data_IF_216861883457
#
_entry.id   IF_216861883457
#
_cell.length_a   1.000
_cell.length_b   1.000
_cell.length_c   1.000
_cell.angle_alpha   90.00
_cell.angle_beta   90.00
_cell.angle_gamma   90.00
#
_symmetry.space_group_name_H-M   'P 1'
#
loop_
_entity.id
_entity.type
_entity.pdbx_description
1 polymer ?
#
# COMPACT_ATOMS: atom_id res chain seq x y z
N UNK A 1 6.96 23.29 -7.76
CA UNK A 1 6.47 24.61 -7.82
C UNK A 1 4.54 24.52 -7.46
N UNK A 2 3.77 23.40 -8.33
CA UNK A 2 2.56 23.44 -7.91
C UNK A 2 2.20 23.03 -6.53
N UNK A 3 3.12 22.02 -5.85
CA UNK A 3 2.11 21.32 -4.54
C UNK A 3 2.73 22.82 -3.68
N UNK A 4 4.10 23.30 -4.07
CA UNK A 4 4.63 24.47 -3.32
C UNK A 4 3.39 25.40 -3.32
N UNK A 5 2.98 26.17 -4.45
CA UNK A 5 1.80 27.09 -4.33
C UNK A 5 0.35 26.52 -3.67
N UNK A 6 0.41 25.10 -3.38
CA UNK A 6 -0.89 24.63 -2.38
C UNK A 6 -0.66 24.78 -1.11
N UNK A 7 0.48 25.37 -0.71
CA UNK A 7 1.05 25.51 0.93
C UNK A 7 1.79 23.83 1.57
N UNK A 8 1.99 22.98 -0.02
CA UNK A 8 2.94 21.04 0.90
C UNK A 8 4.25 22.23 1.25
N UNK A 9 4.88 21.44 2.16
CA UNK A 9 6.36 21.24 2.23
C UNK A 9 6.60 20.35 1.00
N UNK A 10 7.76 20.72 0.19
CA UNK A 10 8.55 20.07 -0.89
C UNK A 10 10.03 19.92 -0.44
N UNK A 11 10.01 18.48 -0.56
CA UNK A 11 11.27 18.37 -0.46
C UNK A 11 11.96 17.72 -1.96
N UNK A 12 13.14 18.13 -2.51
CA UNK A 12 13.58 17.97 -3.55
C UNK A 12 14.83 17.08 -3.56
N UNK A 13 14.95 15.79 -3.70
CA UNK A 13 16.12 15.03 -3.88
C UNK A 13 16.82 14.70 -5.15
N UNK A 14 16.57 15.32 -6.37
CA UNK A 14 17.01 15.13 -7.77
C UNK A 14 16.82 13.68 -7.75
N UNK A 15 18.12 13.06 -8.17
CA UNK A 15 18.70 11.99 -8.77
C UNK A 15 19.26 10.97 -7.52
N UNK A 16 19.01 11.44 -6.53
CA UNK A 16 19.51 10.69 -4.80
C UNK A 16 18.70 9.32 -5.06
N UNK A 17 18.27 8.55 -5.61
CA UNK A 17 17.76 7.51 -5.37
C UNK A 17 18.51 6.31 -4.90
N UNK A 18 19.93 6.02 -5.33
CA UNK A 18 20.68 5.32 -4.41
C UNK A 18 21.16 5.99 -3.39
N UNK A 19 21.25 7.40 -2.71
CA UNK A 19 21.76 7.77 -1.33
C UNK A 19 20.57 7.28 -0.31
N UNK A 20 20.90 6.12 0.45
CA UNK A 20 19.93 6.05 1.68
C UNK A 20 19.71 7.17 2.18
N UNK A 21 20.84 7.84 2.69
CA UNK A 21 21.32 8.84 4.03
C UNK A 21 20.82 9.57 3.43
N UNK A 22 20.35 10.64 2.45
CA UNK A 22 19.65 11.63 1.98
C UNK A 22 17.98 10.90 2.02
N UNK A 23 17.73 10.17 1.52
CA UNK A 23 16.11 9.68 1.76
C UNK A 23 16.13 9.36 3.02
N UNK A 24 16.69 8.67 4.12
CA UNK A 24 16.39 8.84 5.45
C UNK A 24 16.18 9.96 6.27
N UNK A 25 17.50 11.68 5.62
CA UNK A 25 17.12 12.18 6.07
C UNK A 25 15.74 13.11 5.54
N UNK A 26 15.32 13.22 4.33
CA UNK A 26 13.57 14.00 3.59
C UNK A 26 13.16 13.02 4.41
N UNK A 27 12.88 11.57 4.59
CA UNK A 27 11.86 11.15 5.34
C UNK A 27 11.55 11.65 6.67
N UNK A 28 13.10 11.66 7.44
CA UNK A 28 12.45 12.50 9.23
C UNK A 28 12.29 13.75 9.18
N UNK A 29 12.42 14.28 8.12
CA UNK A 29 12.26 15.82 7.75
C UNK A 29 11.10 16.28 7.91
N UNK A 30 10.16 15.70 6.32
CA UNK A 30 9.00 15.18 6.66
C UNK A 30 7.88 14.69 7.49
N UNK A 31 8.54 13.82 8.21
CA UNK A 31 7.71 13.52 9.29
C UNK A 31 7.72 14.38 10.72
N UNK A 32 8.34 14.99 10.61
CA UNK A 32 8.70 16.31 11.96
C UNK A 32 7.54 17.33 11.49
N UNK A 33 7.23 17.74 10.03
CA UNK A 33 6.63 18.61 9.63
C UNK A 33 5.15 18.34 9.73
N UNK A 34 4.53 18.68 11.15
CA UNK A 34 2.97 18.14 11.31
C UNK A 34 1.97 19.37 11.10
N UNK A 35 2.30 20.32 10.39
CA UNK A 35 1.33 21.93 10.01
C UNK A 35 0.76 21.50 8.34
N UNK A 36 1.51 21.06 7.83
CA UNK A 36 1.20 21.10 6.50
C UNK A 36 1.60 19.62 5.43
N UNK A 37 0.94 19.13 4.45
CA UNK A 37 1.59 17.71 3.76
C UNK A 37 2.61 17.50 3.17
N UNK A 38 3.87 17.00 3.52
CA UNK A 38 4.95 16.67 2.67
C UNK A 38 4.84 15.78 1.16
N UNK A 39 5.60 16.37 0.11
CA UNK A 39 6.01 15.70 -1.04
C UNK A 39 7.69 15.70 -0.98
N UNK A 40 8.14 14.17 -1.13
CA UNK A 40 9.63 14.29 -1.15
C UNK A 40 9.34 13.78 -3.04
N UNK A 41 10.06 14.66 -3.84
CA UNK A 41 10.27 14.48 -5.24
C UNK A 41 11.73 13.79 -5.03
N UNK A 42 11.92 12.39 -5.79
CA UNK A 42 12.68 11.42 -6.19
C UNK A 42 12.52 11.58 -7.51
N UNK A 43 13.95 11.13 -8.36
CA UNK A 43 13.78 11.22 -9.59
C UNK A 43 15.20 9.68 -8.98
N UNK A 44 13.97 8.54 -9.87
CA UNK A 44 14.96 7.24 -10.24
C UNK A 44 14.61 6.57 -11.48
N UNK A 45 15.90 5.44 -11.98
CA UNK A 45 15.71 4.99 -13.24
C UNK A 45 14.72 3.64 -12.90
N UNK A 46 14.00 3.33 -13.87
CA UNK A 46 13.09 2.06 -14.01
C UNK A 46 13.92 1.00 -13.96
N UNK A 47 13.79 -0.42 -13.21
CA UNK A 47 14.33 -1.47 -13.47
C UNK A 47 15.71 -1.49 -12.99
N UNK A 48 16.32 -0.11 -12.30
CA UNK A 48 17.49 -0.65 -11.70
C UNK A 48 17.55 -1.64 -10.83
N UNK A 49 18.80 -2.34 -10.54
CA UNK A 49 20.06 -2.26 -11.65
C UNK A 49 20.37 -3.58 -12.33
N UNK A 50 18.93 -3.68 -13.33
CA UNK A 50 19.34 -4.72 -14.39
C UNK A 50 20.35 -4.08 -15.40
N UNK A 51 21.41 -4.56 -15.81
CA UNK A 51 22.38 -4.38 -16.79
C UNK A 51 21.07 -4.39 -18.85
N UNK A 52 20.00 -5.40 -18.33
CA UNK A 52 19.23 -5.34 -19.36
C UNK A 52 18.35 -4.46 -19.64
N UNK A 53 17.61 -4.20 -18.57
CA UNK A 53 16.17 -3.43 -18.53
C UNK A 53 15.88 -1.87 -18.25
N UNK A 54 17.38 -1.34 -17.28
CA UNK A 54 17.19 -0.02 -16.61
C UNK A 54 17.15 0.82 -17.85
N UNK A 55 16.25 1.85 -17.68
CA UNK A 55 15.38 2.96 -18.16
C UNK A 55 14.42 2.76 -19.86
N UNK A 56 14.12 1.24 -19.79
CA UNK A 56 13.58 0.81 -20.39
C UNK A 56 12.03 0.39 -20.32
N UNK A 57 10.97 0.38 -21.48
CA UNK A 57 9.27 0.55 -20.93
C UNK A 57 9.14 -0.95 -20.78
N UNK A 58 9.94 -2.15 -21.63
CA UNK A 58 10.39 -3.42 -20.92
C UNK A 58 9.75 -3.88 -19.25
N UNK A 59 10.61 -2.92 -18.65
CA UNK A 59 10.72 -2.88 -17.18
C UNK A 59 9.27 -2.37 -16.67
N UNK A 60 8.31 -2.19 -17.27
CA UNK A 60 7.49 -1.24 -16.58
C UNK A 60 6.36 -2.77 -16.43
N UNK A 61 6.06 -3.81 -17.48
CA UNK A 61 5.44 -4.82 -17.35
C UNK A 61 6.08 -6.39 -18.13
N UNK A 62 7.05 -6.09 -18.12
CA UNK A 62 6.98 -7.48 -18.96
C UNK A 62 8.30 -8.26 -17.14
N UNK A 63 7.95 -9.37 -16.66
CA UNK A 63 8.81 -10.16 -16.26
C UNK A 63 9.87 -10.76 -16.58
N UNK A 64 11.57 -10.35 -15.60
CA UNK A 64 12.15 -10.85 -16.17
C UNK A 64 12.99 -12.01 -16.70
N UNK A 65 12.90 -12.30 -17.65
CA UNK A 65 13.46 -13.94 -17.58
C UNK A 65 14.82 -14.59 -16.69
N UNK A 66 14.83 -15.58 -16.61
CA UNK A 66 15.80 -16.46 -16.12
C UNK A 66 17.06 -15.85 -15.64
N UNK A 67 17.82 -15.60 -16.99
CA UNK A 67 19.01 -14.87 -17.57
C UNK A 67 19.19 -13.30 -16.93
N UNK A 68 18.13 -12.13 -17.31
CA UNK A 68 18.32 -11.37 -17.12
C UNK A 68 18.23 -11.15 -15.24
N UNK A 69 17.16 -12.21 -14.75
CA UNK A 69 17.82 -12.68 -13.21
C UNK A 69 18.86 -12.39 -12.51
N UNK A 70 19.10 -13.43 -13.52
CA UNK A 70 20.90 -14.08 -13.28
C UNK A 70 21.76 -12.98 -12.92
N UNK A 71 21.69 -12.26 -14.33
CA UNK A 71 22.56 -11.23 -14.20
C UNK A 71 22.52 -9.96 -13.03
N UNK A 72 20.93 -10.02 -13.03
CA UNK A 72 20.82 -8.78 -12.18
C UNK A 72 21.33 -8.36 -10.46
N UNK A 73 21.13 -10.19 -10.11
CA UNK A 73 21.40 -10.52 -9.00
C UNK A 73 23.16 -10.40 -8.56
N UNK A 74 23.70 -10.92 -10.12
CA UNK A 74 25.20 -10.56 -10.11
C UNK A 74 25.90 -9.47 -9.94
N UNK A 75 25.08 -8.64 -10.26
CA UNK A 75 25.38 -6.58 -9.90
C UNK A 75 25.04 -6.06 -8.96
N UNK A 76 24.33 -6.82 -8.11
CA UNK A 76 23.64 -6.72 -6.76
C UNK A 76 24.19 -7.39 -5.77
N UNK A 77 25.29 -8.35 -6.20
CA UNK A 77 26.02 -9.10 -5.20
C UNK A 77 25.06 -10.44 -4.53
N UNK A 78 23.97 -10.52 -4.76
CA UNK A 78 23.25 -11.65 -4.28
C UNK A 78 23.52 -13.16 -5.10
N UNK A 79 23.90 -14.16 -4.40
CA UNK A 79 23.51 -15.12 -4.58
C UNK A 79 22.46 -15.72 -5.91
N UNK A 80 22.51 -16.88 -6.86
CA UNK A 80 21.64 -17.03 -7.69
C UNK A 80 20.55 -18.11 -7.10
N UNK A 81 20.21 -18.58 -5.97
CA UNK A 81 19.42 -19.02 -5.01
C UNK A 81 17.94 -17.92 -5.14
N UNK A 82 16.78 -18.74 -5.64
CA UNK A 82 15.75 -18.23 -6.10
C UNK A 82 14.67 -18.03 -4.57
N UNK A 83 14.07 -16.61 -4.33
CA UNK A 83 14.07 -16.13 -2.98
C UNK A 83 15.30 -15.98 -1.86
N UNK A 84 16.27 -16.33 -2.63
CA UNK A 84 17.09 -15.21 -1.48
C UNK A 84 17.20 -14.42 -0.43
N UNK A 85 17.27 -14.58 0.85
CA UNK A 85 17.16 -13.48 1.74
C UNK A 85 18.26 -13.65 2.83
N UNK A 86 18.65 -12.90 2.92
CA UNK A 86 20.29 -12.66 4.07
C UNK A 86 19.50 -13.36 5.29
N UNK A 87 20.02 -13.92 6.27
CA UNK A 87 19.27 -14.13 7.33
C UNK A 87 19.76 -13.17 8.52
N UNK A 88 20.22 -11.94 8.61
CA UNK A 88 20.75 -11.24 9.12
C UNK A 88 19.25 -9.77 8.65
N UNK A 89 18.74 -9.88 7.50
CA UNK A 89 17.89 -8.99 6.73
C UNK A 89 16.46 -9.16 7.45
N UNK A 90 16.47 -10.67 7.70
CA UNK A 90 14.97 -11.97 7.84
C UNK A 90 14.88 -11.48 9.36
N UNK A 91 15.95 -11.52 10.10
CA UNK A 91 15.64 -11.43 11.50
C UNK A 91 15.27 -9.99 11.73
N UNK A 92 16.17 -8.78 11.34
CA UNK A 92 15.97 -7.38 11.34
C UNK A 92 14.09 -7.70 10.99
N UNK A 93 13.79 -7.93 9.95
CA UNK A 93 12.50 -7.76 9.92
C UNK A 93 11.30 -8.76 10.89
N UNK A 94 11.96 -9.59 10.86
CA UNK A 94 10.89 -10.28 12.68
C UNK A 94 10.92 -9.65 13.89
N UNK A 95 11.90 -8.87 14.26
CA UNK A 95 11.97 -8.39 15.10
C UNK A 95 11.50 -6.66 14.83
N UNK A 96 11.23 -6.16 13.60
CA UNK A 96 10.41 -4.86 13.65
C UNK A 96 8.92 -5.20 13.84
N UNK A 97 8.75 -6.46 12.84
CA UNK A 97 7.17 -7.20 13.25
C UNK A 97 6.97 -7.32 14.95
N UNK A 98 7.95 -8.10 15.88
CA UNK A 98 7.72 -8.28 17.08
C UNK A 98 7.26 -6.41 17.75
N UNK A 99 8.03 -6.00 17.71
CA UNK A 99 7.95 -4.36 18.09
C UNK A 99 6.20 -3.93 17.61
N UNK A 100 5.67 -4.12 16.37
CA UNK A 100 4.83 -3.71 16.16
C UNK A 100 3.32 -5.00 16.24
N UNK A 101 3.66 -5.91 16.90
CA UNK A 101 3.11 -7.07 17.79
C UNK A 101 2.73 -5.78 18.66
N UNK A 102 3.61 -5.54 19.46
CA UNK A 102 3.35 -4.97 21.16
C UNK A 102 2.56 -3.49 21.05
N UNK A 103 2.75 -3.03 19.90
CA UNK A 103 1.87 -1.39 19.51
C UNK A 103 0.71 -1.86 19.13
N UNK A 104 0.74 -2.89 18.29
CA UNK A 104 -0.69 -3.23 18.17
C UNK A 104 -2.11 -3.53 19.18
N UNK A 105 -1.26 -4.70 20.44
CA UNK A 105 -1.83 -4.80 21.41
C UNK A 105 -2.21 -4.08 22.16
N UNK A 106 -1.35 -2.62 22.44
CA UNK A 106 -1.72 -1.47 23.53
C UNK A 106 -2.84 -0.65 22.69
N UNK A 107 -2.93 -0.62 21.33
CA UNK A 107 -3.77 0.22 20.23
C UNK A 107 -4.92 -0.53 19.92
N UNK A 108 -4.94 -2.11 20.27
CA UNK A 108 -6.10 -2.53 20.56
C UNK A 108 -7.15 -2.18 21.47
N UNK A 109 -6.45 -1.92 23.16
CA UNK A 109 -6.85 -2.06 24.33
C UNK A 109 -7.30 -0.43 24.49
N UNK A 110 -6.52 0.25 23.42
CA UNK A 110 -7.37 1.75 23.79
C UNK A 110 -8.23 1.87 23.13
N UNK A 111 -8.62 1.26 21.79
CA UNK A 111 -9.62 1.22 20.61
C UNK A 111 -10.60 0.44 21.41
N UNK A 112 -10.72 -0.47 22.02
CA UNK A 112 -11.93 -1.28 23.21
C UNK A 112 -12.56 -0.35 24.06
N UNK A 113 -11.55 0.35 24.63
CA UNK A 113 -12.17 1.54 25.68
C UNK A 113 -12.94 2.67 24.92
N UNK A 114 -12.37 3.25 23.72
CA UNK A 114 -13.02 4.07 22.69
C UNK A 114 -14.38 3.81 22.32
N UNK A 115 -14.49 2.60 21.51
CA UNK A 115 -15.38 1.67 20.96
C UNK A 115 -16.40 1.58 21.95
N UNK A 116 -16.29 1.51 23.12
CA UNK A 116 -17.23 1.04 24.39
C UNK A 116 -18.49 0.23 23.49
N UNK A 117 -18.44 -1.06 23.23
CA UNK A 117 -19.66 -2.03 22.66
C UNK A 117 -20.28 -1.96 21.17
N UNK A 118 -18.80 -1.01 19.79
CA UNK A 118 -19.27 -0.78 18.83
C UNK A 118 -18.24 -1.58 18.11
N UNK A 119 -17.83 -2.29 18.60
CA UNK A 119 -17.00 -3.29 18.10
C UNK A 119 -17.03 -3.90 16.65
N UNK A 120 -18.41 -4.28 16.79
CA UNK A 120 -19.33 -5.20 15.09
C UNK A 120 -19.40 -4.32 14.40
N UNK A 121 -19.45 -3.14 14.17
CA UNK A 121 -19.71 -1.48 13.84
C UNK A 121 -18.38 -1.49 12.99
N UNK A 122 -17.63 -1.36 13.83
CA UNK A 122 -16.08 -1.11 13.88
C UNK A 122 -14.87 -2.09 12.92
N UNK A 123 -15.57 -3.16 12.73
CA UNK A 123 -15.04 -4.60 12.12
C UNK A 123 -15.59 -4.52 11.15
N UNK A 124 -17.01 -4.05 11.12
CA UNK A 124 -17.91 -3.77 9.27
C UNK A 124 -17.47 -2.56 8.39
N UNK A 125 -16.97 -1.66 9.46
CA UNK A 125 -16.52 -1.01 8.42
C UNK A 125 -15.14 -0.82 7.76
N UNK A 126 -13.95 -1.78 8.64
CA UNK A 126 -12.87 -1.74 8.49
C UNK A 126 -12.36 -3.25 7.66
N UNK A 127 -13.12 -4.31 7.67
CA UNK A 127 -13.57 -5.45 6.90
C UNK A 127 -13.88 -6.29 5.97
N UNK A 128 -14.81 -5.09 5.44
CA UNK A 128 -15.01 -5.12 4.16
C UNK A 128 -16.41 -6.15 4.18
N UNK A 129 -16.53 -6.31 5.46
CA UNK A 129 -18.02 -7.23 6.06
C UNK A 129 -18.94 -6.71 6.32
N UNK A 130 -20.66 -6.41 5.57
CA UNK A 130 -21.68 -6.00 5.98
C UNK A 130 -22.02 -6.60 7.63
N UNK A 131 -23.24 -5.56 7.87
CA UNK A 131 -23.89 -5.43 9.44
C UNK A 131 -24.53 -7.22 8.78
N UNK A 132 -24.23 -7.58 10.27
CA UNK A 132 -25.45 -9.22 9.93
C UNK A 132 -26.71 -9.02 9.17
N UNK A 133 -26.89 -9.74 8.24
CA UNK A 133 -28.07 -9.97 7.65
C UNK A 133 -27.68 -9.03 6.06
N UNK A 134 -27.08 -7.82 6.17
CA UNK A 134 -26.68 -7.09 4.78
C UNK A 134 -27.45 -7.48 3.44
N UNK A 135 -26.73 -8.85 3.34
CA UNK A 135 -27.10 -9.59 1.69
C UNK A 135 -28.55 -9.67 1.53
N UNK A 136 -29.44 -9.37 2.53
CA UNK A 136 -30.37 -10.15 2.84
C UNK A 136 -31.26 -8.67 1.48
N UNK A 137 -30.90 -7.39 1.60
CA UNK A 137 -31.24 -6.08 0.91
C UNK A 137 -30.58 -5.81 -0.61
N UNK A 138 -29.87 -7.38 -1.23
CA UNK A 138 -29.31 -7.11 -2.65
C UNK A 138 -30.70 -7.45 -3.44
N UNK A 139 -30.45 -6.76 -4.23
CA UNK A 139 -31.59 -6.64 -5.09
C UNK A 139 -31.39 -8.16 -5.72
N UNK A 140 -32.80 -8.50 -6.59
CA UNK A 140 -33.02 -9.86 -7.41
C UNK A 140 -33.23 -9.38 -8.73
N UNK A 141 -32.56 -9.94 -9.62
CA UNK A 141 -33.08 -10.03 -11.45
C UNK A 141 -33.98 -10.69 -11.42
N UNK A 142 -34.70 -10.52 -12.44
CA UNK A 142 -35.79 -12.13 -12.99
C UNK A 142 -34.61 -12.42 -13.84
N UNK A 143 -35.33 -14.07 -14.45
CA UNK A 143 -34.54 -14.62 -15.79
C UNK A 143 -34.79 -14.03 -16.91
N UNK A 144 -33.99 -13.64 -17.60
CA UNK A 144 -33.65 -13.22 -18.95
C UNK A 144 -33.84 -11.64 -18.43
N UNK A 145 -33.97 -11.03 -17.76
CA UNK A 145 -33.48 -9.38 -17.46
C UNK A 145 -32.37 -9.16 -17.28
N UNK A 146 -31.85 -8.01 -18.69
CA UNK A 146 -30.39 -7.86 -18.69
C UNK A 146 -29.94 -6.45 -18.42
N UNK A 147 -29.75 -5.75 -17.06
CA UNK A 147 -29.80 -4.66 -17.22
C UNK A 147 -28.44 -3.78 -17.52
N UNK A 148 -28.04 -2.88 -18.06
CA UNK A 148 -26.69 -2.30 -18.13
C UNK A 148 -25.89 -2.72 -16.75
N UNK A 149 -24.79 -2.84 -16.83
CA UNK A 149 -23.77 -3.28 -15.64
C UNK A 149 -23.44 -2.02 -14.86
N UNK A 150 -23.62 -0.85 -15.31
CA UNK A 150 -24.03 0.41 -13.90
C UNK A 150 -25.20 0.48 -13.73
N UNK A 151 -26.45 0.10 -14.16
CA UNK A 151 -27.23 0.03 -13.71
C UNK A 151 -27.87 -1.03 -12.57
N UNK A 152 -27.37 -2.09 -12.89
CA UNK A 152 -27.15 -3.14 -11.65
C UNK A 152 -26.08 -2.95 -10.38
N UNK A 153 -24.99 -2.29 -10.44
CA UNK A 153 -24.15 -1.58 -9.97
C UNK A 153 -24.95 -0.95 -8.57
N UNK A 154 -25.39 0.06 -9.42
CA UNK A 154 -26.54 1.43 -8.72
C UNK A 154 -27.05 0.99 -7.70
N UNK A 155 -27.57 -0.43 -8.48
CA UNK A 155 -29.17 -0.68 -7.53
C UNK A 155 -28.54 -1.47 -6.36
N UNK A 156 -27.65 -2.12 -6.42
CA UNK A 156 -26.49 -2.82 -5.41
C UNK A 156 -26.19 -2.14 -4.67
N UNK A 157 -25.44 -1.23 -5.10
CA UNK A 157 -24.56 0.26 -4.17
C UNK A 157 -26.21 0.92 -3.32
N UNK A 158 -27.09 1.28 -4.08
CA UNK A 158 -28.15 1.89 -3.02
C UNK A 158 -28.67 1.02 -2.22
N UNK A 159 -29.08 -0.61 -2.45
CA UNK A 159 -29.27 -1.13 -0.98
C UNK A 159 -28.55 -1.56 -0.35
N UNK A 160 -27.40 -1.40 -0.25
CA UNK A 160 -26.25 -2.08 0.93
C UNK A 160 -25.63 -0.55 1.41
N UNK A 161 -25.72 0.54 0.82
CA UNK A 161 -24.84 1.49 1.68
C UNK A 161 -25.17 1.98 2.82
N UNK A 162 -26.73 1.51 3.42
CA UNK A 162 -26.68 1.61 4.92
C UNK A 162 -26.57 0.09 5.59
N UNK A 163 -26.00 -0.80 5.14
CA UNK A 163 -26.38 -2.10 5.81
C UNK A 163 -24.53 -2.51 5.51
N UNK A 164 -23.12 -1.63 5.04
CA UNK A 164 -22.20 -2.03 4.83
C UNK A 164 -21.34 -0.47 5.05
N UNK A 165 -21.18 -0.34 6.62
CA UNK A 165 -20.92 1.22 6.56
C UNK A 165 -19.52 1.49 6.06
N UNK A 166 -18.75 0.53 5.12
CA UNK A 166 -17.53 0.79 4.78
C UNK A 166 -17.44 1.00 3.90
N UNK A 167 -18.25 1.47 2.74
CA UNK A 167 -18.77 1.86 1.10
C UNK A 167 -18.84 3.04 1.06
#
# INVERSE_FOLDING_TARGET
KRFSAYGWQVIELGEASEDLDAMEAALREAAATSDRPSLIVLRSHIGFPSPDHVDTAAAHGLAFDAEAIARTKAVMGLPDEPFHVPADVADYYRDAGARGALERADWQQRAHVVLGGREAEWEATLGSAGLPAWADSLPTFAEGESPATRVASQQVLNAVVDQVPGI
#
